data_IF_499165170074
#
_entry.id   IF_499165170074
#
_cell.length_a   1.000
_cell.length_b   1.000
_cell.length_c   1.000
_cell.angle_alpha   90.00
_cell.angle_beta   90.00
_cell.angle_gamma   90.00
#
_symmetry.space_group_name_H-M   'P 1'
#
loop_
_entity.id
_entity.type
_entity.pdbx_description
1 polymer ?
#
# COMPACT_ATOMS: atom_id res chain seq x y z
N UNK A 1 14.98 4.76 19.17
CA UNK A 1 15.01 4.39 17.88
C UNK A 1 15.79 3.27 17.35
N UNK A 2 16.46 2.47 18.50
CA UNK A 2 16.79 1.03 17.73
C UNK A 2 16.03 -0.17 18.10
N UNK A 3 15.00 0.24 18.62
CA UNK A 3 13.85 -0.91 18.53
C UNK A 3 13.15 -0.96 17.33
N UNK A 4 12.53 0.41 16.74
CA UNK A 4 12.27 0.44 15.37
C UNK A 4 12.82 -0.06 14.68
N UNK A 5 14.82 -0.02 14.82
CA UNK A 5 15.06 -0.17 13.27
C UNK A 5 15.57 -1.45 13.41
N UNK A 6 15.79 -2.10 15.08
CA UNK A 6 15.44 -3.79 14.88
C UNK A 6 14.23 -4.44 14.19
N UNK A 7 13.24 -3.61 14.31
CA UNK A 7 12.05 -4.36 13.97
C UNK A 7 11.67 -3.98 12.10
N UNK A 8 12.44 -2.79 11.66
CA UNK A 8 12.39 -2.94 10.30
C UNK A 8 13.85 -3.68 9.74
N UNK A 9 14.61 -4.04 10.53
CA UNK A 9 15.23 -5.57 9.58
C UNK A 9 14.79 -6.68 10.24
N UNK A 10 13.92 -6.57 10.59
CA UNK A 10 13.09 -8.20 11.08
C UNK A 10 12.81 -8.99 10.06
N UNK A 11 12.58 -10.55 10.14
CA UNK A 11 11.60 -11.22 8.75
C UNK A 11 10.33 -10.68 8.75
N UNK A 12 9.89 -9.68 9.62
CA UNK A 12 8.44 -9.11 9.86
C UNK A 12 8.35 -7.90 8.84
N UNK A 13 9.75 -6.98 8.78
CA UNK A 13 9.47 -6.38 7.87
C UNK A 13 9.08 -6.85 6.05
N UNK A 14 10.14 -7.91 6.08
CA UNK A 14 9.99 -8.31 4.89
C UNK A 14 8.50 -9.15 4.04
N UNK A 15 8.29 -9.91 5.45
CA UNK A 15 6.57 -10.24 5.15
C UNK A 15 5.80 -8.74 4.76
N UNK A 16 5.85 -7.99 5.43
CA UNK A 16 4.80 -6.69 4.98
C UNK A 16 5.51 -6.01 3.48
N UNK A 17 6.60 -6.29 2.88
CA UNK A 17 7.19 -5.79 2.09
C UNK A 17 6.87 -6.72 1.01
N UNK A 18 7.08 -8.01 0.90
CA UNK A 18 6.25 -9.37 0.07
C UNK A 18 4.90 -8.67 0.18
N UNK A 19 4.12 -8.85 1.19
CA UNK A 19 2.75 -8.78 1.06
C UNK A 19 2.20 -7.57 0.39
N UNK A 20 2.92 -6.06 0.56
CA UNK A 20 2.66 -5.33 -0.18
C UNK A 20 2.83 -5.54 -1.95
N UNK A 21 4.34 -6.08 -1.75
CA UNK A 21 4.36 -6.20 -3.22
C UNK A 21 3.26 -7.04 -4.05
N UNK A 22 3.18 -8.42 -3.55
CA UNK A 22 2.20 -9.14 -3.94
C UNK A 22 1.33 -8.52 -4.49
N UNK A 23 0.50 -7.98 -3.61
CA UNK A 23 -1.07 -6.89 -4.11
C UNK A 23 -0.48 -5.71 -5.28
N UNK A 24 0.41 -5.47 -4.73
CA UNK A 24 0.71 -4.29 -5.92
C UNK A 24 1.07 -4.63 -6.95
N UNK A 25 1.47 -5.93 -7.54
CA UNK A 25 1.32 -6.47 -8.63
C UNK A 25 0.83 -7.46 -8.99
N UNK A 26 -0.11 -8.15 -8.46
CA UNK A 26 -1.25 -9.18 -9.09
C UNK A 26 -1.91 -7.97 -9.66
N UNK A 27 -2.50 -6.75 -9.07
CA UNK A 27 -3.73 -6.06 -9.35
C UNK A 27 -3.65 -5.55 -11.07
N UNK A 28 -2.33 -4.80 -11.25
CA UNK A 28 -1.70 -4.26 -12.30
C UNK A 28 -1.43 -5.49 -13.30
N UNK A 29 -1.15 -6.74 -13.13
CA UNK A 29 -1.23 -7.71 -14.23
C UNK A 29 -2.37 -8.47 -14.42
N UNK A 30 -3.01 -8.37 -13.87
CA UNK A 30 -4.99 -8.61 -13.71
C UNK A 30 -5.00 -7.85 -15.01
N UNK A 31 -5.63 -6.67 -14.49
CA UNK A 31 -5.63 -5.52 -15.33
C UNK A 31 -5.18 -5.05 -16.85
N UNK A 32 -3.79 -5.54 -16.69
CA UNK A 32 -3.13 -5.16 -18.08
C UNK A 32 -3.16 -6.72 -18.89
N UNK A 33 -3.62 -7.79 -18.57
CA UNK A 33 -4.13 -8.94 -19.09
C UNK A 33 -5.52 -9.03 -19.60
N UNK A 34 -6.44 -7.73 -18.87
CA UNK A 34 -7.73 -8.27 -19.37
C UNK A 34 -7.91 -6.80 -20.32
N UNK A 35 -6.44 -5.97 -21.11
CA UNK A 35 -7.23 -5.07 -21.64
C UNK A 35 -8.10 -4.13 -21.13
N UNK A 36 -8.13 -4.02 -19.50
CA UNK A 36 -9.05 -3.10 -19.00
C UNK A 36 -8.03 -1.24 -19.30
N UNK A 37 -8.85 -0.91 -20.64
CA UNK A 37 -8.30 0.46 -20.81
C UNK A 37 -9.66 1.48 -20.46
N UNK A 38 -10.87 1.63 -20.14
CA UNK A 38 -11.51 2.34 -19.43
C UNK A 38 -10.60 3.13 -17.76
N UNK A 39 -10.91 4.31 -18.10
CA UNK A 39 -10.65 5.01 -16.69
C UNK A 39 -11.61 4.62 -15.89
N UNK A 40 -12.63 4.40 -16.15
CA UNK A 40 -13.56 4.20 -15.00
C UNK A 40 -13.23 3.01 -14.46
N UNK A 41 -12.36 2.09 -14.95
CA UNK A 41 -12.22 0.14 -14.41
C UNK A 41 -11.11 0.52 -13.54
N UNK A 42 -10.10 1.21 -13.93
CA UNK A 42 -8.75 1.71 -13.72
C UNK A 42 -9.07 2.49 -12.32
N UNK A 43 -9.81 3.62 -12.09
CA UNK A 43 -10.68 4.17 -10.94
C UNK A 43 -10.92 3.55 -10.20
N UNK A 44 -11.79 2.29 -10.19
CA UNK A 44 -12.67 1.83 -9.41
C UNK A 44 -11.32 0.93 -8.29
N UNK A 45 -10.77 0.18 -9.41
CA UNK A 45 -9.32 -0.54 -8.45
C UNK A 45 -8.59 0.42 -7.63
N UNK A 46 -7.97 1.61 -7.96
CA UNK A 46 -7.38 2.48 -7.24
C UNK A 46 -8.27 3.36 -6.28
N UNK A 47 -9.33 3.68 -6.21
CA UNK A 47 -9.98 4.04 -5.00
C UNK A 47 -11.04 2.81 -4.36
N UNK A 48 -11.36 2.13 -5.22
CA UNK A 48 -12.25 0.82 -4.25
C UNK A 48 -11.33 -0.16 -3.62
N UNK A 49 -10.41 -0.61 -3.91
CA UNK A 49 -9.73 -2.14 -3.55
C UNK A 49 -8.18 -1.18 -2.60
N UNK A 50 -7.72 -0.40 -3.48
CA UNK A 50 -6.40 0.09 -3.01
C UNK A 50 -6.50 0.99 -1.90
N UNK A 51 -7.51 1.60 -1.88
CA UNK A 51 -7.21 2.38 -0.56
C UNK A 51 -8.05 1.45 0.74
N UNK A 52 -9.03 0.76 0.21
CA UNK A 52 -9.40 -0.30 1.19
C UNK A 52 -8.50 -0.77 2.06
N UNK A 53 -7.76 -1.14 0.99
CA UNK A 53 -6.64 -1.76 1.67
C UNK A 53 -5.50 -1.19 2.04
N UNK A 54 -5.16 0.20 1.77
CA UNK A 54 -4.27 0.83 2.89
C UNK A 54 -4.69 1.41 4.39
N UNK A 55 -6.29 1.70 4.07
CA UNK A 55 -6.93 1.68 5.52
C UNK A 55 -6.72 0.24 6.56
N UNK A 56 -6.96 -0.87 6.10
CA UNK A 56 -7.05 -1.56 6.77
C UNK A 56 -5.46 -2.31 6.96
N UNK A 57 -4.57 -2.16 6.30
CA UNK A 57 -2.84 -2.04 6.84
C UNK A 57 -2.40 -1.32 7.53
N UNK A 58 -3.12 -0.43 7.54
CA UNK A 58 -2.74 1.03 8.55
C UNK A 58 -3.69 0.55 9.88
N UNK A 59 -4.97 0.23 10.32
CA UNK A 59 -5.54 -0.63 11.30
C UNK A 59 -4.65 -1.75 11.67
N UNK A 60 -3.74 -2.70 11.20
CA UNK A 60 -3.19 -3.71 11.66
C UNK A 60 -1.71 -3.21 11.87
N UNK A 61 -0.97 -2.70 11.40
CA UNK A 61 -0.10 -1.81 12.07
C UNK A 61 -0.50 -1.21 13.10
N UNK A 62 -1.16 -0.76 13.69
CA UNK A 62 -1.59 0.38 14.45
C UNK A 62 -2.33 -0.45 15.72
N UNK A 63 -2.83 -1.48 15.76
CA UNK A 63 -3.52 -2.67 16.35
C UNK A 63 -2.23 -3.76 17.12
N UNK A 64 -1.68 -3.98 16.16
CA UNK A 64 -0.14 -4.95 16.09
C UNK A 64 0.67 -4.11 17.46
N UNK A 65 0.64 -3.15 17.49
CA UNK A 65 1.69 -1.68 18.38
C UNK A 65 2.95 -1.67 16.97
N UNK A 66 2.92 -2.58 15.97
CA UNK A 66 3.90 -2.07 15.31
C UNK A 66 4.35 -0.85 14.70
N UNK A 67 5.89 -0.94 14.24
CA UNK A 67 6.73 0.18 13.84
C UNK A 67 5.80 0.67 12.58
N UNK A 68 5.97 2.13 12.99
CA UNK A 68 4.86 3.39 12.56
C UNK A 68 5.84 3.40 10.38
N UNK A 69 6.42 3.00 10.61
CA UNK A 69 7.50 2.95 9.44
C UNK A 69 7.27 1.86 8.33
N UNK A 70 6.12 0.94 8.75
CA UNK A 70 5.35 0.03 8.02
C UNK A 70 4.59 0.36 7.51
N UNK A 71 3.78 1.93 7.75
CA UNK A 71 2.72 2.11 6.87
C UNK A 71 3.18 2.69 5.40
N UNK A 72 4.48 2.90 5.28
CA UNK A 72 5.62 3.15 4.13
C UNK A 72 5.23 2.25 3.31
N UNK A 73 5.29 0.80 2.91
CA UNK A 73 5.13 -0.34 2.92
C UNK A 73 4.22 0.09 1.65
N UNK A 74 3.19 -0.08 1.91
CA UNK A 74 2.61 0.09 0.80
C UNK A 74 2.29 1.01 -0.33
N UNK A 75 2.17 2.26 0.47
CA UNK A 75 2.66 3.28 -1.09
C UNK A 75 3.89 3.47 -1.88
N UNK A 76 4.76 3.10 -1.08
CA UNK A 76 6.07 2.70 -1.69
C UNK A 76 5.94 1.62 -2.87
N UNK A 77 5.66 0.95 -2.52
CA UNK A 77 5.23 -0.26 -3.19
C UNK A 77 4.28 -0.14 -4.56
N UNK A 78 3.18 0.28 -4.28
CA UNK A 78 2.39 1.08 -5.28
C UNK A 78 3.17 2.10 -6.26
N UNK A 79 3.62 2.80 -5.53
CA UNK A 79 4.62 4.25 -6.67
C UNK A 79 5.51 3.33 -7.83
N UNK A 80 6.19 1.87 -6.84
CA UNK A 80 7.34 1.65 -7.56
C UNK A 80 6.50 0.65 -8.91
N UNK A 81 5.07 0.20 -8.36
CA UNK A 81 4.82 -1.00 -9.57
C UNK A 81 3.60 -0.57 -10.19
N UNK A 82 3.01 0.33 -9.73
CA UNK A 82 1.72 0.97 -11.01
C UNK A 82 2.24 1.90 -11.65
N UNK A 83 3.41 2.51 -11.56
CA UNK A 83 3.93 3.48 -12.20
C UNK A 83 4.95 2.70 -13.91
N UNK A 84 5.01 1.28 -13.45
CA UNK A 84 5.44 0.50 -14.79
C UNK A 84 4.20 -0.01 -15.83
N UNK A 85 3.01 -0.17 -15.05
CA UNK A 85 1.73 -0.79 -15.90
C UNK A 85 1.00 0.65 -16.00
N UNK A 86 0.60 1.63 -15.79
CA UNK A 86 -0.24 2.56 -15.63
C UNK A 86 0.57 3.64 -15.95
N UNK A 87 -0.32 5.02 -16.56
CA UNK A 87 -0.13 6.19 -16.49
C UNK A 87 0.48 7.25 -15.69
N UNK A 88 1.07 8.05 -15.95
CA UNK A 88 1.55 8.66 -14.59
C UNK A 88 0.63 9.55 -13.48
N UNK A 89 -0.34 9.62 -13.65
CA UNK A 89 -1.71 10.29 -13.16
C UNK A 89 -1.62 9.19 -12.32
N UNK A 90 -1.87 7.98 -12.01
CA UNK A 90 -1.97 6.96 -11.56
C UNK A 90 -0.71 6.72 -10.17
N UNK A 91 0.37 7.79 -10.13
CA UNK A 91 1.12 7.64 -8.94
C UNK A 91 0.50 8.63 -8.17
N UNK A 92 -0.32 9.58 -8.17
CA UNK A 92 -0.62 10.83 -7.46
C UNK A 92 -1.87 9.85 -6.23
N UNK A 93 -1.61 8.29 -6.77
CA UNK A 93 -2.48 7.78 -5.52
C UNK A 93 -1.76 7.11 -4.33
N UNK A 94 -0.55 7.41 -4.94
CA UNK A 94 0.25 6.94 -3.99
C UNK A 94 0.39 7.82 -2.66
N UNK A 95 -0.06 8.61 -2.79
CA UNK A 95 0.47 10.19 -1.42
C UNK A 95 -1.30 10.16 -1.12
N UNK A 96 -1.91 9.69 -1.32
CA UNK A 96 -3.34 9.68 -0.83
C UNK A 96 -3.11 8.58 0.04
N UNK A 97 -2.88 6.74 -0.36
CA UNK A 97 -3.00 6.06 0.51
C UNK A 97 -1.80 5.79 1.61
N UNK A 98 -0.57 6.93 1.07
CA UNK A 98 0.09 7.00 2.21
C UNK A 98 -1.11 7.86 3.48
N UNK A 99 -1.42 8.92 3.20
CA UNK A 99 -1.90 9.71 4.25
C UNK A 99 -3.14 8.89 4.74
N UNK A 100 -3.63 7.83 3.83
CA UNK A 100 -4.42 7.02 4.34
C UNK A 100 -4.32 5.66 5.53
N UNK A 101 -3.01 5.56 5.34
CA UNK A 101 -1.77 4.40 6.34
C UNK A 101 -1.78 4.88 7.31
N UNK A 102 -1.37 6.57 7.63
CA UNK A 102 -1.27 7.08 8.86
C UNK A 102 -2.64 7.28 9.63
N UNK A 103 -3.14 7.90 8.86
CA UNK A 103 -4.55 8.18 9.77
C UNK A 103 -5.42 6.87 10.30
N UNK A 104 -5.27 6.03 9.21
CA UNK A 104 -5.70 4.83 9.84
C UNK A 104 -4.89 4.20 10.92
N UNK A 105 -3.42 4.27 10.75
CA UNK A 105 -2.71 3.75 11.97
C UNK A 105 -3.15 4.69 13.12
N UNK A 106 -3.05 6.30 13.34
CA UNK A 106 -2.80 6.88 14.22
C UNK A 106 -4.55 6.60 15.33
N UNK A 107 -5.77 6.91 14.57
CA UNK A 107 -7.25 6.28 14.90
C UNK A 107 -6.85 5.02 15.72
N UNK A 108 -5.44 4.34 15.57
CA UNK A 108 -6.01 2.75 16.99
C UNK A 108 -4.94 3.12 17.91
N UNK A 109 -4.69 4.18 18.18
CA UNK A 109 -3.36 4.73 18.57
C UNK A 109 -4.59 5.39 20.41
N UNK A 110 -4.88 4.56 20.90
CA UNK A 110 -5.19 5.05 22.08
C UNK A 110 -4.90 5.30 23.25
#
# INVERSE_FOLDING_TARGET
MQKHLRQLLSLRSLWYLCFAATFCFIVPIIYETLNATDITEIGFILFGFDAIFAVVVGLIIGKLDHSIFFTLFFPLMFLLTYGLFFDSYVRYFGYIYLVLTILAFGITKK
#
